data_IF_318525706462
#
_entry.id   IF_318525706462
#
_cell.length_a   1.000
_cell.length_b   1.000
_cell.length_c   1.000
_cell.angle_alpha   90.00
_cell.angle_beta   90.00
_cell.angle_gamma   90.00
#
_symmetry.space_group_name_H-M   'P 1'
#
loop_
_entity.id
_entity.type
_entity.pdbx_description
1 polymer ?
#
# COMPACT_ATOMS: atom_id res chain seq x y z
N UNK A 1 -3.38 -14.60 0.81
CA UNK A 1 -1.64 -14.80 1.53
C UNK A 1 -1.11 -15.30 0.42
N UNK A 2 -1.61 -16.59 -0.38
CA UNK A 2 -0.82 -17.31 -1.19
C UNK A 2 -0.43 -16.55 -2.50
N UNK A 3 -1.29 -15.49 -3.11
CA UNK A 3 -0.57 -14.76 -4.27
C UNK A 3 0.69 -14.15 -3.53
N UNK A 4 0.71 -13.09 -3.12
CA UNK A 4 2.15 -12.35 -1.92
C UNK A 4 2.80 -13.34 -2.08
N UNK A 5 2.99 -14.50 -1.20
CA UNK A 5 4.08 -15.59 -1.51
C UNK A 5 4.57 -16.02 -2.23
N UNK A 6 3.56 -16.32 -3.84
CA UNK A 6 4.32 -16.66 -4.70
C UNK A 6 4.97 -15.89 -5.28
N UNK A 7 4.80 -14.69 -5.46
CA UNK A 7 5.23 -13.35 -6.08
C UNK A 7 6.31 -13.50 -5.32
N UNK A 8 6.68 -13.05 -3.96
CA UNK A 8 7.81 -13.35 -3.31
C UNK A 8 8.73 -14.33 -3.39
N UNK A 9 8.35 -15.58 -3.85
CA UNK A 9 9.34 -16.56 -4.24
C UNK A 9 9.85 -16.41 -5.70
N UNK A 10 8.76 -15.91 -6.59
CA UNK A 10 9.76 -15.35 -8.04
C UNK A 10 10.63 -14.36 -7.91
N UNK A 11 10.15 -13.45 -7.25
CA UNK A 11 11.30 -12.10 -7.13
C UNK A 11 12.39 -12.61 -6.52
N UNK A 12 12.43 -13.49 -5.20
CA UNK A 12 13.93 -13.76 -4.82
C UNK A 12 14.60 -15.00 -5.60
N UNK A 13 13.75 -15.59 -6.68
CA UNK A 13 14.92 -16.43 -7.86
C UNK A 13 15.28 -15.74 -8.97
N UNK A 14 14.52 -14.31 -8.65
CA UNK A 14 15.25 -13.63 -10.11
C UNK A 14 16.30 -12.42 -9.49
N UNK A 15 16.57 -12.79 -8.12
CA UNK A 15 18.09 -11.96 -7.43
C UNK A 15 17.11 -10.99 -6.61
N UNK A 16 16.13 -10.55 -7.02
CA UNK A 16 15.31 -9.41 -6.38
C UNK A 16 14.86 -9.73 -4.90
N UNK A 17 15.61 -9.08 -3.64
CA UNK A 17 15.73 -9.63 -2.55
C UNK A 17 14.58 -8.35 -1.55
N UNK A 18 14.87 -7.11 -2.20
CA UNK A 18 14.01 -6.07 -1.90
C UNK A 18 12.47 -5.98 -2.40
N UNK A 19 11.35 -5.79 -1.42
CA UNK A 19 10.14 -5.93 -2.72
C UNK A 19 9.47 -4.86 -2.03
N UNK A 20 8.39 -3.49 -2.45
CA UNK A 20 7.89 -3.11 -1.60
C UNK A 20 6.98 -2.62 -2.45
N UNK A 21 6.17 -2.52 -1.50
CA UNK A 21 4.36 -2.15 -2.01
C UNK A 21 3.94 -0.33 -0.95
N UNK A 22 2.65 0.15 -1.68
CA UNK A 22 2.43 1.43 -1.12
C UNK A 22 1.21 0.81 -0.80
N UNK A 23 0.34 1.11 -0.01
CA UNK A 23 -0.64 0.10 0.61
C UNK A 23 -1.69 1.95 1.08
N UNK A 24 -3.20 1.60 1.11
CA UNK A 24 -4.03 2.93 2.14
C UNK A 24 -3.97 2.42 3.70
N UNK A 25 -3.35 3.05 4.63
CA UNK A 25 -2.88 2.75 6.00
C UNK A 25 -4.83 2.39 6.84
N UNK A 26 -5.55 3.44 6.22
CA UNK A 26 -7.15 3.54 7.11
C UNK A 26 -7.66 2.18 6.28
N UNK A 27 -6.86 1.32 5.50
CA UNK A 27 -8.09 0.15 4.56
C UNK A 27 -8.66 -0.52 5.79
N UNK A 28 -9.72 -0.21 6.14
CA UNK A 28 -10.60 -0.88 6.78
C UNK A 28 -10.50 -2.35 7.20
N UNK A 29 -10.18 -3.18 5.78
CA UNK A 29 -9.75 -4.71 5.35
C UNK A 29 -8.48 -4.95 6.46
N UNK A 30 -7.88 -3.97 7.47
CA UNK A 30 -7.08 -4.58 8.57
C UNK A 30 -5.42 -4.99 7.45
N UNK A 31 -5.30 -4.35 6.32
CA UNK A 31 -4.49 -4.21 5.05
C UNK A 31 -2.96 -4.46 5.76
N UNK A 32 -2.52 -3.72 7.22
CA UNK A 32 -1.55 -4.03 7.73
C UNK A 32 -0.66 -4.84 7.84
N UNK A 33 -1.99 -5.90 8.83
CA UNK A 33 -2.19 -7.37 9.36
C UNK A 33 -1.81 -8.43 8.12
N UNK A 34 -3.23 -8.41 7.34
CA UNK A 34 -2.41 -9.12 5.99
C UNK A 34 -1.23 -8.98 5.51
N UNK A 35 -0.75 -8.03 5.23
CA UNK A 35 0.89 -7.78 4.87
C UNK A 35 2.03 -8.05 5.67
N UNK A 36 1.68 -8.12 7.45
CA UNK A 36 2.15 -8.50 8.34
C UNK A 36 2.39 -9.59 8.07
N UNK A 37 1.02 -10.89 7.73
CA UNK A 37 1.18 -12.36 8.00
C UNK A 37 2.35 -12.74 6.20
N UNK A 38 2.45 -11.62 5.42
CA UNK A 38 2.88 -11.85 4.72
C UNK A 38 4.58 -11.62 4.86
N UNK A 39 5.26 -11.48 6.18
CA UNK A 39 6.94 -10.95 6.43
C UNK A 39 7.14 -9.55 5.73
N UNK A 40 5.86 -8.71 5.48
CA UNK A 40 6.17 -7.09 5.07
C UNK A 40 5.89 -6.34 6.51
N UNK A 41 6.53 -4.97 6.69
CA UNK A 41 6.74 -4.99 7.72
C UNK A 41 6.30 -3.03 7.25
N UNK A 42 5.53 -1.91 7.96
CA UNK A 42 5.49 -0.26 7.75
C UNK A 42 6.93 -0.09 7.31
N UNK A 43 7.85 0.65 6.28
CA UNK A 43 8.97 1.42 6.19
C UNK A 43 8.77 2.67 6.17
N UNK A 44 7.78 3.11 5.48
CA UNK A 44 7.39 4.62 5.54
C UNK A 44 5.72 5.03 5.76
N UNK A 45 5.29 5.90 5.85
CA UNK A 45 3.74 6.41 6.00
C UNK A 45 3.83 8.14 5.43
N UNK A 46 2.75 8.09 4.22
CA UNK A 46 2.61 9.41 3.73
C UNK A 46 1.11 9.73 4.14
N UNK A 47 1.08 11.28 4.24
CA UNK A 47 -0.67 11.76 4.38
C UNK A 47 -0.56 12.63 3.19
N UNK A 48 -1.89 12.25 2.20
CA UNK A 48 -2.12 12.82 1.24
C UNK A 48 -3.05 14.25 1.51
N UNK A 49 -2.51 15.36 0.84
CA UNK A 49 -3.02 16.55 1.57
C UNK A 49 -4.08 16.94 0.14
N UNK A 50 -5.16 16.95 0.24
CA UNK A 50 -5.98 17.94 -0.81
C UNK A 50 -6.36 19.00 -0.62
N UNK A 51 -6.02 20.02 -1.46
CA UNK A 51 -6.87 20.85 -1.86
C UNK A 51 -7.77 21.14 -2.91
N UNK A 52 -8.85 21.82 -2.93
CA UNK A 52 -10.18 22.05 -3.61
C UNK A 52 -9.59 23.24 -4.15
N UNK A 53 -9.23 23.01 -5.63
CA UNK A 53 -8.82 24.25 -6.46
C UNK A 53 -10.01 25.61 -6.97
N UNK A 54 -11.06 24.41 -7.17
CA UNK A 54 -12.43 25.06 -7.88
C UNK A 54 -13.40 23.96 -7.72
N UNK A 55 -14.37 24.41 -6.78
CA UNK A 55 -16.17 23.70 -6.80
C UNK A 55 -16.45 23.07 -8.22
N UNK A 56 -16.80 21.47 -8.34
CA UNK A 56 -17.44 20.72 -9.11
C UNK A 56 -16.66 19.47 -8.75
N UNK A 57 -17.69 18.65 -10.28
CA UNK A 57 -17.58 17.44 -10.18
C UNK A 57 -16.29 16.56 -9.60
N UNK A 58 -15.99 16.12 -8.94
CA UNK A 58 -14.35 15.14 -9.46
C UNK A 58 -14.22 14.27 -10.77
N UNK A 59 -13.78 14.55 -11.48
CA UNK A 59 -13.35 13.54 -12.37
C UNK A 59 -12.50 12.67 -12.47
N UNK A 60 -11.50 12.57 -11.53
CA UNK A 60 -10.45 11.75 -10.91
C UNK A 60 -10.81 10.45 -10.65
N UNK A 61 -12.70 10.54 -10.13
CA UNK A 61 -13.31 9.46 -9.01
C UNK A 61 -14.00 8.67 -9.89
N UNK A 62 -14.27 7.85 -10.75
CA UNK A 62 -14.90 6.57 -11.17
C UNK A 62 -15.65 6.01 -9.53
N UNK A 63 -16.86 7.17 -8.95
CA UNK A 63 -17.79 6.31 -8.05
C UNK A 63 -16.90 5.89 -6.69
N UNK A 64 -16.45 6.43 -6.00
CA UNK A 64 -16.02 5.88 -4.91
C UNK A 64 -15.76 7.23 -3.44
N UNK A 65 -16.49 7.86 -2.65
CA UNK A 65 -16.53 8.23 -1.64
C UNK A 65 -15.03 9.47 -1.29
N UNK A 66 -15.11 10.71 -1.39
CA UNK A 66 -14.94 11.66 -0.17
C UNK A 66 -13.42 11.65 0.35
N UNK A 67 -12.72 12.10 -0.16
CA UNK A 67 -11.46 12.07 0.37
C UNK A 67 -10.63 13.26 1.17
N UNK A 68 -11.28 12.94 2.23
CA UNK A 68 -10.70 14.23 3.29
C UNK A 68 -9.60 13.25 3.88
N UNK A 69 -8.11 13.30 3.95
CA UNK A 69 -7.00 13.20 4.23
C UNK A 69 -6.16 11.36 3.97
N UNK A 70 -6.71 10.85 2.88
CA UNK A 70 -5.55 9.57 2.54
C UNK A 70 -4.97 9.44 3.32
N UNK A 71 -4.58 8.73 4.40
CA UNK A 71 -3.43 8.62 4.80
C UNK A 71 -2.61 7.14 4.11
N UNK A 72 -1.60 6.58 3.10
CA UNK A 72 -0.86 5.61 2.31
C UNK A 72 0.05 5.54 3.16
N UNK A 73 0.55 4.30 3.49
CA UNK A 73 1.71 3.80 4.30
C UNK A 73 2.55 3.02 3.19
N UNK A 74 3.62 2.97 3.07
CA UNK A 74 5.23 2.17 2.42
C UNK A 74 5.23 0.74 2.97
N UNK A 75 4.83 -0.22 2.47
CA UNK A 75 5.59 -1.74 2.99
C UNK A 75 6.37 -2.09 2.52
N UNK A 76 7.30 -2.83 3.44
CA UNK A 76 8.57 -3.54 2.57
C UNK A 76 8.63 -5.11 3.55
N UNK A 77 9.50 -5.47 2.26
CA UNK A 77 9.89 -6.88 2.74
C UNK A 77 11.38 -6.73 2.57
N UNK A 78 12.27 -7.04 3.78
CA UNK A 78 13.62 -6.68 3.67
C UNK A 78 13.91 -8.58 3.91
N UNK A 79 14.37 -9.12 2.96
CA UNK A 79 14.78 -10.42 3.79
C UNK A 79 16.08 -10.29 3.70
N UNK A 80 16.10 -10.77 5.28
CA UNK A 80 17.65 -10.34 5.87
C UNK A 80 18.84 -11.19 5.54
N UNK A 81 20.16 -10.40 5.83
CA UNK A 81 21.53 -11.53 6.21
C UNK A 81 21.00 -12.26 7.64
#
# INVERSE_FOLDING_TARGET
>A
LALLRHAFTEYHRRGTYKVGLSVDAESITGAPRLYGRAGMRVRESYVIHLKELRPGVDLSVRSDADRSGLQVSGISRLDGV
#
